data_IF_516395426028
#
_entry.id   IF_516395426028
#
_cell.length_a   1.000
_cell.length_b   1.000
_cell.length_c   1.000
_cell.angle_alpha   90.00
_cell.angle_beta   90.00
_cell.angle_gamma   90.00
#
_symmetry.space_group_name_H-M   'P 1'
#
loop_
_entity.id
_entity.type
_entity.pdbx_description
1 polymer ?
#
# COMPACT_ATOMS: atom_id res chain seq x y z
N UNK A 1 -1.22 2.12 -34.47
CA UNK A 1 -0.34 1.43 -32.75
C UNK A 1 -0.91 1.80 -31.70
N UNK A 2 -1.98 3.21 -31.53
CA UNK A 2 -2.36 3.47 -30.40
C UNK A 2 -3.60 2.73 -30.29
N UNK A 3 -4.37 1.84 -31.09
CA UNK A 3 -5.63 1.75 -30.96
C UNK A 3 -5.62 0.24 -31.08
N UNK A 4 -4.56 -0.40 -30.56
CA UNK A 4 -4.03 -1.56 -30.16
C UNK A 4 -3.83 -1.82 -28.44
N UNK A 5 -3.29 -0.76 -27.85
CA UNK A 5 -3.18 -0.16 -26.94
C UNK A 5 -4.50 -0.21 -25.81
N UNK A 6 -5.40 1.20 -26.67
CA UNK A 6 -6.53 1.08 -26.19
C UNK A 6 -7.89 0.02 -26.27
N UNK A 7 -7.56 -1.02 -27.49
CA UNK A 7 -8.43 -2.14 -27.41
C UNK A 7 -8.15 -3.37 -26.22
N UNK A 8 -6.95 -3.60 -26.03
CA UNK A 8 -6.14 -4.20 -24.67
C UNK A 8 -6.44 -3.16 -23.29
N UNK A 9 -6.70 -2.37 -23.25
CA UNK A 9 -7.43 -1.99 -21.74
C UNK A 9 -8.34 -2.17 -21.57
N UNK A 10 -9.57 -2.21 -22.68
CA UNK A 10 -10.55 -2.32 -22.94
C UNK A 10 -10.95 -3.77 -22.69
N UNK A 11 -10.16 -4.52 -22.98
CA UNK A 11 -10.22 -6.42 -22.95
C UNK A 11 -10.11 -6.76 -21.33
N UNK A 12 -8.90 -5.74 -21.00
CA UNK A 12 -8.48 -5.67 -19.79
C UNK A 12 -9.38 -5.75 -18.91
N UNK A 13 -10.49 -4.58 -18.61
CA UNK A 13 -11.28 -4.44 -17.82
C UNK A 13 -12.23 -5.10 -18.17
N UNK A 14 -12.45 -6.01 -18.79
CA UNK A 14 -13.92 -7.34 -19.40
C UNK A 14 -13.00 -8.51 -18.55
N UNK A 15 -11.85 -9.04 -18.37
CA UNK A 15 -11.02 -9.94 -18.31
C UNK A 15 -10.85 -10.02 -16.69
N UNK A 16 -10.28 -8.44 -16.15
CA UNK A 16 -9.94 -8.54 -14.69
C UNK A 16 -11.87 -8.61 -13.97
N UNK A 17 -12.57 -8.67 -14.40
CA UNK A 17 -14.12 -8.17 -13.89
C UNK A 17 -14.42 -9.71 -13.50
N UNK A 18 -14.07 -10.93 -14.60
CA UNK A 18 -14.10 -12.29 -14.23
C UNK A 18 -13.69 -12.86 -13.17
N UNK A 19 -13.89 -14.42 -12.83
CA UNK A 19 -13.40 -14.89 -11.42
C UNK A 19 -11.44 -15.39 -12.14
N UNK A 20 -10.87 -14.92 -11.72
CA UNK A 20 -9.69 -15.28 -11.72
C UNK A 20 -8.78 -16.33 -10.87
N UNK A 21 -7.50 -17.24 -11.51
CA UNK A 21 -7.04 -18.04 -10.38
C UNK A 21 -6.13 -17.30 -8.96
N UNK A 22 -6.34 -17.51 -8.04
CA UNK A 22 -5.80 -17.03 -6.89
C UNK A 22 -4.28 -17.15 -7.35
N UNK A 23 -3.53 -18.06 -7.97
CA UNK A 23 -2.55 -18.23 -7.94
C UNK A 23 -1.51 -17.37 -9.10
N UNK A 24 -2.78 -16.81 -10.00
CA UNK A 24 -2.31 -16.20 -11.31
C UNK A 24 -1.50 -15.03 -11.38
N UNK A 25 -0.38 -14.49 -11.56
CA UNK A 25 0.08 -13.71 -11.31
C UNK A 25 -0.15 -12.37 -12.17
N UNK A 26 0.15 -11.07 -12.30
CA UNK A 26 -0.16 -9.98 -13.37
C UNK A 26 1.23 -10.66 -14.54
N UNK A 27 2.40 -11.02 -14.32
CA UNK A 27 3.02 -11.45 -15.63
C UNK A 27 2.37 -12.54 -16.27
N UNK A 28 2.07 -13.87 -15.56
CA UNK A 28 1.47 -14.89 -16.13
C UNK A 28 -0.32 -14.48 -17.00
N UNK A 29 -0.80 -13.24 -16.19
CA UNK A 29 -2.06 -12.84 -16.99
C UNK A 29 -1.97 -12.14 -18.18
N UNK A 30 -0.70 -11.58 -17.99
CA UNK A 30 -0.68 -10.76 -19.17
C UNK A 30 -0.03 -11.59 -20.51
N UNK A 31 0.77 -12.69 -20.25
CA UNK A 31 1.31 -13.63 -20.69
C UNK A 31 0.03 -14.22 -21.59
N UNK A 32 -0.88 -15.09 -20.83
CA UNK A 32 -2.32 -16.00 -20.78
C UNK A 32 -3.07 -15.41 -22.19
N UNK A 33 -3.42 -13.95 -22.02
CA UNK A 33 -4.05 -13.38 -22.71
C UNK A 33 -3.39 -12.92 -23.88
N UNK A 34 -2.09 -12.92 -24.12
CA UNK A 34 -1.48 -12.46 -25.21
C UNK A 34 -1.78 -10.73 -25.52
N UNK A 35 -1.45 -9.91 -24.08
CA UNK A 35 -1.68 -8.90 -23.90
C UNK A 35 -0.51 -8.33 -24.88
N UNK A 36 -0.52 -7.26 -26.17
CA UNK A 36 0.68 -6.29 -26.12
C UNK A 36 1.64 -5.67 -25.00
N UNK A 37 2.50 -5.71 -26.17
CA UNK A 37 4.10 -5.08 -24.96
C UNK A 37 3.27 -3.88 -24.74
N UNK A 38 3.05 -2.83 -25.64
CA UNK A 38 2.83 -1.45 -25.40
C UNK A 38 1.39 -1.12 -24.24
N UNK A 39 -0.08 -2.06 -23.83
CA UNK A 39 0.14 -2.43 -22.86
C UNK A 39 0.46 -3.30 -21.22
N UNK A 40 1.09 -3.96 -21.62
CA UNK A 40 2.13 -4.17 -20.43
C UNK A 40 2.58 -3.08 -20.06
N UNK A 41 3.71 -2.17 -20.53
CA UNK A 41 5.01 -1.60 -20.40
C UNK A 41 4.47 -0.14 -20.17
N UNK A 42 3.26 0.35 -20.74
CA UNK A 42 3.05 2.32 -20.76
C UNK A 42 1.86 1.90 -20.01
N UNK A 43 0.90 0.99 -19.69
CA UNK A 43 -0.12 1.30 -18.96
C UNK A 43 -0.31 0.23 -17.74
N UNK A 44 -0.71 -0.76 -17.79
CA UNK A 44 -0.86 -1.94 -16.75
C UNK A 44 0.47 -2.06 -15.10
N UNK A 45 1.56 -1.97 -16.10
CA UNK A 45 2.70 -2.80 -14.88
C UNK A 45 3.08 -0.61 -14.53
N UNK A 46 3.13 0.14 -14.96
CA UNK A 46 3.55 1.16 -14.53
C UNK A 46 2.68 2.25 -13.54
N UNK A 47 0.89 1.64 -14.17
CA UNK A 47 0.16 1.83 -12.76
C UNK A 47 -0.09 1.37 -11.59
N UNK A 48 0.38 0.24 -11.85
CA UNK A 48 0.56 -0.44 -10.16
C UNK A 48 1.57 -0.68 -9.61
N UNK A 49 2.46 0.08 -10.92
CA UNK A 49 3.60 0.26 -9.56
C UNK A 49 3.98 1.58 -9.35
N UNK A 50 3.45 2.54 -9.61
CA UNK A 50 2.79 3.68 -8.86
C UNK A 50 1.94 3.83 -7.70
N UNK A 51 0.84 2.72 -7.98
CA UNK A 51 -0.38 2.76 -7.06
C UNK A 51 0.08 1.90 -5.80
N UNK A 52 1.63 0.74 -5.49
CA UNK A 52 2.23 -0.39 -4.81
C UNK A 52 3.72 0.52 -4.44
N UNK A 53 3.90 1.80 -5.37
CA UNK A 53 5.29 1.66 -4.59
C UNK A 53 6.35 1.31 -5.15
N UNK A 54 6.37 0.45 -6.17
CA UNK A 54 7.23 -0.59 -5.95
C UNK A 54 7.71 -1.06 -7.95
N UNK A 55 8.88 -1.29 -7.97
CA UNK A 55 9.46 -1.79 -9.37
C UNK A 55 8.27 -2.54 -10.43
N UNK A 56 7.89 -2.63 -11.54
CA UNK A 56 7.60 -3.02 -12.47
C UNK A 56 7.78 -4.67 -12.20
N UNK A 57 9.01 -4.88 -12.15
CA UNK A 57 9.38 -6.33 -11.61
C UNK A 57 8.46 -7.21 -10.63
N UNK A 58 8.68 -6.31 -9.52
CA UNK A 58 7.88 -6.73 -8.27
C UNK A 58 6.13 -6.75 -8.41
N UNK A 59 5.57 -5.63 -9.03
CA UNK A 59 4.29 -5.55 -9.30
C UNK A 59 3.77 -6.95 -10.84
N UNK A 60 5.02 -7.51 -11.29
CA UNK A 60 4.56 -8.85 -12.08
C UNK A 60 4.19 -9.93 -11.46
N UNK A 61 4.87 -9.80 -10.32
CA UNK A 61 4.36 -10.82 -9.09
C UNK A 61 3.48 -10.69 -8.72
N UNK A 62 2.40 -9.88 -8.73
CA UNK A 62 1.36 -9.49 -7.47
C UNK A 62 0.01 -10.94 -8.49
N UNK A 63 -0.73 -11.40 -7.02
CA UNK A 63 -1.87 -11.90 -7.18
C UNK A 63 -2.90 -10.70 -8.32
N UNK A 64 -2.92 -11.30 -9.56
CA UNK A 64 -3.43 -10.63 -10.49
C UNK A 64 -5.32 -10.54 -9.80
N UNK A 65 -5.85 -11.54 -8.85
CA UNK A 65 -6.81 -11.14 -8.40
C UNK A 65 -7.11 -10.09 -7.34
N UNK A 66 -5.92 -10.07 -6.79
CA UNK A 66 -6.09 -8.87 -5.43
C UNK A 66 -5.67 -7.67 -6.27
N UNK A 67 -4.69 -7.58 -7.51
CA UNK A 67 -4.73 -6.34 -8.65
C UNK A 67 -6.52 -5.88 -9.13
N UNK A 68 -7.47 -6.80 -9.41
CA UNK A 68 -8.57 -6.98 -10.22
C UNK A 68 -9.14 -6.04 -8.96
N UNK A 69 -9.33 -6.87 -7.91
CA UNK A 69 -10.58 -6.28 -6.77
C UNK A 69 -10.35 -5.20 -6.34
N UNK A 70 -9.01 -4.55 -5.71
CA UNK A 70 -8.56 -2.87 -5.91
C UNK A 70 -9.09 -2.34 -6.90
N UNK A 71 -8.86 -2.63 -8.08
CA UNK A 71 -8.97 -1.97 -9.47
C UNK A 71 -10.51 -1.43 -9.62
N UNK A 72 -11.48 -3.02 -9.14
CA UNK A 72 -12.52 -2.92 -9.07
C UNK A 72 -13.21 -1.85 -8.05
N UNK A 73 -12.78 -2.16 -7.43
CA UNK A 73 -13.29 -1.36 -5.78
C UNK A 73 -12.93 0.09 -5.84
N UNK A 74 -11.49 0.36 -6.89
CA UNK A 74 -11.68 1.79 -6.54
C UNK A 74 -12.36 2.30 -8.34
N UNK A 75 -13.26 1.67 -8.89
CA UNK A 75 -13.98 2.04 -9.94
C UNK A 75 -12.82 2.22 -11.59
N UNK A 76 -11.94 1.58 -10.96
CA UNK A 76 -10.64 2.03 -12.33
C UNK A 76 -10.98 1.10 -13.53
N UNK A 77 -11.71 0.11 -13.50
CA UNK A 77 -12.15 -1.14 -14.53
C UNK A 77 -13.14 -0.82 -15.72
N UNK A 78 -13.40 0.90 -15.72
CA UNK A 78 -13.87 1.28 -16.56
C UNK A 78 -14.06 2.29 -17.58
N UNK A 79 -14.36 2.15 -18.41
CA UNK A 79 -13.96 3.88 -19.19
C UNK A 79 -14.49 4.62 -19.04
N UNK A 80 -16.09 4.85 -18.75
CA UNK A 80 -17.08 5.58 -18.32
C UNK A 80 -17.47 5.72 -17.27
N UNK A 81 -17.83 6.83 -16.31
CA UNK A 81 -18.81 7.14 -15.22
C UNK A 81 -17.26 6.65 -14.03
N UNK A 82 -16.10 7.12 -14.34
CA UNK A 82 -15.55 7.75 -13.07
C UNK A 82 -15.60 8.05 -12.02
N UNK A 83 -15.03 7.97 -10.69
CA UNK A 83 -15.54 8.78 -9.74
C UNK A 83 -14.63 10.05 -9.29
N UNK A 84 -15.47 11.56 -9.57
CA UNK A 84 -14.11 12.50 -9.59
C UNK A 84 -13.46 12.37 -7.83
N UNK A 85 -11.83 12.20 -8.77
CA UNK A 85 -11.14 12.59 -7.31
C UNK A 85 -11.40 13.70 -6.86
N UNK A 86 -10.66 13.33 -4.98
CA UNK A 86 -11.05 14.28 -4.31
C UNK A 86 -10.20 14.62 -3.14
N UNK A 87 -9.68 15.28 -2.77
CA UNK A 87 -8.70 15.62 -1.44
C UNK A 87 -9.31 16.63 -0.73
N UNK A 88 -9.15 16.23 0.07
CA UNK A 88 -9.43 17.38 1.54
C UNK A 88 -8.81 18.27 1.29
N UNK A 89 -9.77 19.61 1.66
CA UNK A 89 -9.35 20.72 1.75
C UNK A 89 -8.63 21.36 2.81
N UNK A 90 -7.65 21.94 2.09
CA UNK A 90 -6.43 21.94 3.31
C UNK A 90 -5.35 20.89 3.47
N UNK A 91 -5.95 19.87 2.37
CA UNK A 91 -4.78 18.83 2.68
C UNK A 91 -5.67 17.90 4.21
N UNK A 92 -4.11 16.40 3.94
CA UNK A 92 -4.65 15.76 5.97
C UNK A 92 -4.53 16.46 6.82
N UNK A 93 -3.55 17.46 7.01
CA UNK A 93 -3.58 18.29 8.21
C UNK A 93 -4.73 18.42 8.77
N UNK A 94 -5.63 18.76 8.29
CA UNK A 94 -7.13 19.10 8.78
C UNK A 94 -7.29 18.55 9.81
N UNK A 95 -7.84 17.41 9.31
CA UNK A 95 -8.43 16.35 9.63
C UNK A 95 -7.48 15.85 11.04
N UNK A 96 -5.86 15.76 10.74
CA UNK A 96 -5.42 15.63 11.81
C UNK A 96 -5.25 16.20 13.20
N UNK A 97 -5.59 17.66 13.06
CA UNK A 97 -5.57 19.10 13.59
C UNK A 97 -6.78 19.24 14.66
N UNK A 98 -7.89 18.47 13.88
CA UNK A 98 -9.11 17.83 14.53
C UNK A 98 -9.04 17.02 15.85
N UNK A 99 -8.43 16.02 14.83
CA UNK A 99 -7.94 14.86 15.62
C UNK A 99 -7.33 15.19 17.05
N UNK A 100 -5.99 16.16 16.91
CA UNK A 100 -5.46 16.65 17.85
C UNK A 100 -5.88 17.21 19.62
N UNK A 101 -6.84 18.12 18.82
CA UNK A 101 -7.72 18.99 19.57
C UNK A 101 -8.36 17.67 20.36
N UNK A 102 -8.51 16.83 20.29
CA UNK A 102 -9.73 16.19 21.20
C UNK A 102 -8.61 14.88 21.95
N UNK A 103 -7.73 14.64 21.42
CA UNK A 103 -7.05 13.79 21.98
C UNK A 103 -5.82 14.73 23.04
N UNK A 104 -5.85 15.99 23.18
CA UNK A 104 -5.08 17.40 24.05
C UNK A 104 -3.96 16.19 24.54
N UNK A 105 -4.06 16.46 26.16
CA UNK A 105 -2.56 15.97 27.11
C UNK A 105 -2.78 14.61 26.86
N UNK A 106 -3.23 13.37 26.10
CA UNK A 106 -3.13 12.38 26.18
C UNK A 106 -1.95 11.64 25.23
N UNK A 107 -2.07 13.08 24.11
CA UNK A 107 -0.85 13.13 22.99
C UNK A 107 0.76 13.11 23.60
N UNK A 108 1.12 11.93 23.38
CA UNK A 108 3.13 12.43 23.63
C UNK A 108 3.63 12.24 22.70
N UNK A 109 4.44 12.90 22.08
CA UNK A 109 4.67 13.04 20.60
C UNK A 109 6.92 13.21 21.78
N UNK A 110 6.80 12.67 20.46
CA UNK A 110 8.63 12.49 20.13
C UNK A 110 8.98 11.46 21.70
N UNK A 111 8.14 10.28 21.82
CA UNK A 111 8.16 9.64 22.64
C UNK A 111 8.29 7.72 22.54
N UNK A 112 9.14 7.39 21.77
CA UNK A 112 9.37 6.42 21.02
C UNK A 112 9.64 5.30 22.28
N UNK A 113 8.81 4.18 21.96
CA UNK A 113 8.97 2.98 22.92
C UNK A 113 9.66 1.49 22.29
N UNK A 114 10.58 1.59 23.64
CA UNK A 114 11.29 0.56 23.38
C UNK A 114 11.24 -0.84 23.28
N UNK A 115 10.32 -0.86 24.02
CA UNK A 115 9.69 -2.46 24.41
C UNK A 115 8.52 -2.78 24.30
N UNK A 116 7.51 -3.73 23.93
CA UNK A 116 6.14 -4.10 24.48
C UNK A 116 6.20 -5.67 25.26
N UNK A 117 5.85 -5.31 26.07
CA UNK A 117 5.78 -6.60 26.93
C UNK A 117 4.48 -7.24 27.37
N UNK A 118 4.32 -8.30 27.68
CA UNK A 118 2.42 -8.64 28.11
C UNK A 118 3.06 -9.38 29.65
N UNK A 119 2.23 -8.73 30.97
CA UNK A 119 2.74 -9.17 32.04
C UNK A 119 1.34 -9.21 32.22
N UNK A 120 1.09 -10.68 33.40
CA UNK A 120 -0.23 -10.06 34.17
C UNK A 120 -1.98 -9.96 33.92
N UNK A 121 -1.90 -9.58 32.51
CA UNK A 121 -3.47 -9.87 31.85
C UNK A 121 -2.84 -7.93 31.15
N UNK A 122 -2.29 -7.21 31.57
CA UNK A 122 -1.72 -6.28 30.93
C UNK A 122 -0.67 -6.10 30.21
N UNK A 123 -0.22 -4.66 29.63
CA UNK A 123 0.64 -4.52 28.65
C UNK A 123 1.38 -3.58 29.33
N UNK A 124 2.91 -3.97 29.19
CA UNK A 124 3.93 -2.61 29.59
C UNK A 124 4.53 -2.42 28.52
N UNK A 125 4.47 -1.06 28.58
CA UNK A 125 5.56 0.02 27.42
C UNK A 125 6.58 0.56 28.62
N UNK A 126 8.07 -0.31 27.63
CA UNK A 126 9.50 0.43 28.84
C UNK A 126 9.52 1.12 27.60
N UNK A 127 9.88 2.43 27.96
CA UNK A 127 10.74 3.73 26.81
C UNK A 127 12.18 3.69 26.95
N UNK A 128 12.76 4.63 26.49
CA UNK A 128 14.62 4.41 25.98
C UNK A 128 14.79 4.46 27.16
N UNK A 129 14.98 5.46 28.12
CA UNK A 129 15.18 5.73 29.57
C UNK A 129 14.75 4.86 30.65
N UNK A 130 14.02 3.63 30.46
CA UNK A 130 13.63 2.29 31.36
C UNK A 130 12.62 2.35 32.03
N UNK A 131 11.83 3.47 31.96
CA UNK A 131 10.35 3.74 32.77
C UNK A 131 9.76 2.77 32.00
N UNK A 132 8.84 2.73 32.81
CA UNK A 132 7.74 1.35 32.36
C UNK A 132 6.32 2.26 32.38
N UNK A 133 5.18 2.16 31.45
CA UNK A 133 4.13 2.32 31.78
C UNK A 133 3.16 1.56 31.49
N UNK A 134 2.11 0.91 32.09
CA UNK A 134 1.02 -0.03 32.15
C UNK A 134 -0.30 0.47 31.90
N UNK A 135 -0.87 -0.39 31.06
CA UNK A 135 -1.68 -0.50 30.22
C UNK A 135 -2.71 -1.46 30.32
N UNK A 136 -3.98 -1.67 29.89
CA UNK A 136 -4.99 -2.70 29.98
C UNK A 136 -4.61 -3.53 28.67
N UNK A 137 -4.61 -2.57 27.47
CA UNK A 137 -4.42 -2.80 26.01
C UNK A 137 -3.86 -2.12 25.31
N UNK A 138 -2.97 -2.28 24.14
CA UNK A 138 -2.00 -1.50 23.30
C UNK A 138 -2.33 -1.59 21.92
N UNK A 139 -2.74 -0.87 21.25
CA UNK A 139 -2.51 -1.04 19.66
C UNK A 139 -1.41 -0.44 19.03
N UNK A 140 -0.92 -0.87 17.93
CA UNK A 140 0.36 -1.19 17.55
C UNK A 140 -0.31 -0.59 15.86
N UNK A 141 -0.08 0.52 15.91
CA UNK A 141 0.21 1.29 14.36
C UNK A 141 1.18 1.88 13.85
N UNK A 142 2.00 1.03 13.74
CA UNK A 142 3.49 1.00 12.95
C UNK A 142 3.59 0.18 11.78
N UNK A 143 4.63 -0.06 11.22
CA UNK A 143 4.54 -1.10 10.07
C UNK A 143 4.97 -2.10 11.00
N UNK A 144 4.54 -3.70 10.51
CA UNK A 144 4.46 -4.91 10.92
C UNK A 144 5.76 -5.43 11.20
N UNK A 145 6.79 -5.18 10.65
CA UNK A 145 8.66 -5.37 10.93
C UNK A 145 9.10 -4.73 11.96
N UNK A 146 8.31 -3.22 12.43
CA UNK A 146 8.70 -2.72 13.60
C UNK A 146 8.00 -2.99 14.71
N UNK A 147 6.53 -3.46 14.64
CA UNK A 147 5.66 -3.92 15.64
C UNK A 147 6.48 -5.33 16.42
N UNK A 148 6.92 -6.13 15.34
CA UNK A 148 7.70 -7.66 15.65
C UNK A 148 9.20 -6.88 16.63
N UNK A 149 9.53 -5.80 16.21
CA UNK A 149 10.48 -5.70 17.17
C UNK A 149 10.52 -5.10 18.39
N UNK A 150 9.53 -4.47 18.50
CA UNK A 150 9.16 -3.99 19.94
C UNK A 150 8.31 -5.42 20.68
N UNK A 151 7.83 -6.07 20.05
CA UNK A 151 7.11 -7.14 20.76
C UNK A 151 8.37 -8.05 22.07
N UNK A 152 8.26 -8.38 22.40
CA UNK A 152 9.38 -9.34 24.00
C UNK A 152 9.69 -10.57 23.47
N UNK A 153 7.70 -11.33 23.43
CA UNK A 153 7.85 -11.84 23.04
C UNK A 153 6.78 -12.97 22.19
N UNK A 154 6.64 -12.16 20.57
CA UNK A 154 5.81 -12.72 20.10
C UNK A 154 5.94 -13.95 20.18
N UNK A 155 4.44 -14.30 19.61
CA UNK A 155 4.04 -16.05 19.63
C UNK A 155 4.52 -16.33 18.20
N UNK A 156 4.69 -17.96 17.43
CA UNK A 156 4.92 -17.95 16.43
C UNK A 156 4.02 -17.85 15.30
N UNK A 157 2.31 -17.42 15.70
CA UNK A 157 1.75 -17.30 14.81
C UNK A 157 1.94 -15.44 14.36
N UNK A 158 1.98 -14.50 15.31
CA UNK A 158 2.18 -13.18 15.64
C UNK A 158 3.69 -12.99 14.33
N UNK A 159 5.02 -14.07 14.63
CA UNK A 159 6.30 -13.90 14.35
C UNK A 159 5.95 -13.77 12.75
N UNK A 160 4.96 -15.27 12.17
CA UNK A 160 4.83 -15.81 10.96
C UNK A 160 4.01 -14.73 10.43
N UNK A 161 2.66 -14.04 10.47
CA UNK A 161 2.27 -13.25 9.67
C UNK A 161 2.42 -11.65 9.82
N UNK A 162 3.69 -11.39 10.86
CA UNK A 162 4.22 -9.68 10.78
C UNK A 162 5.46 -9.95 9.93
N UNK A 163 5.94 -11.09 9.36
CA UNK A 163 7.07 -11.35 8.97
C UNK A 163 6.55 -11.40 7.35
N UNK A 164 5.10 -12.00 7.03
CA UNK A 164 4.33 -12.18 5.68
C UNK A 164 4.36 -10.59 5.03
N UNK A 165 4.63 -9.11 5.42
CA UNK A 165 4.77 -8.11 5.64
C UNK A 165 6.03 -7.51 4.68
N UNK A 166 6.75 -7.82 3.52
CA UNK A 166 7.93 -6.99 2.95
C UNK A 166 7.97 -5.99 2.77
N UNK A 167 8.42 -5.05 3.48
CA UNK A 167 8.98 -3.91 3.30
C UNK A 167 10.17 -3.82 2.43
N UNK A 168 10.45 -2.31 1.56
CA UNK A 168 11.72 -1.92 0.92
C UNK A 168 11.60 -0.52 1.23
N UNK A 169 12.95 -0.28 1.49
CA UNK A 169 13.67 1.41 0.65
C UNK A 169 12.74 2.05 -0.24
N UNK A 170 12.27 3.02 -0.35
CA UNK A 170 11.88 3.69 -1.78
C UNK A 170 12.99 5.06 -1.56
N UNK A 171 13.93 5.11 -2.97
CA UNK A 171 14.51 6.33 -2.81
C UNK A 171 13.49 7.53 -3.94
N UNK A 172 12.94 8.57 -3.13
CA UNK A 172 12.26 9.48 -3.26
C UNK A 172 13.02 10.88 -3.65
N UNK A 173 12.39 11.14 -4.94
CA UNK A 173 13.39 12.59 -5.32
C UNK A 173 12.40 13.61 -5.63
N UNK A 174 12.32 14.73 -5.06
CA UNK A 174 11.07 15.90 -5.12
C UNK A 174 12.33 16.87 -5.94
N UNK A 175 11.89 17.38 -7.43
CA UNK A 175 12.10 18.28 -8.25
C UNK A 175 11.51 18.78 -9.09
N UNK A 176 11.80 20.19 -9.58
CA UNK A 176 11.46 20.59 -10.57
C UNK A 176 11.64 20.81 -11.93
N UNK A 177 12.74 19.77 -12.16
CA UNK A 177 13.03 19.36 -13.72
C UNK A 177 12.02 18.38 -14.47
N UNK A 178 11.20 19.07 -15.46
CA UNK A 178 10.39 18.42 -16.36
C UNK A 178 10.94 17.70 -17.25
N UNK A 179 11.85 17.95 -17.30
CA UNK A 179 12.86 16.96 -18.54
C UNK A 179 12.52 15.69 -18.79
N UNK A 180 12.51 15.12 -17.39
CA UNK A 180 11.82 13.60 -17.26
C UNK A 180 10.24 13.52 -17.28
N UNK A 181 9.88 14.11 -17.67
CA UNK A 181 8.37 13.64 -17.95
C UNK A 181 8.21 13.13 -19.17
N UNK A 182 7.47 12.67 -19.76
CA UNK A 182 7.19 12.11 -20.71
C UNK A 182 6.65 13.20 -21.74
N UNK A 183 7.05 13.77 -23.20
CA UNK A 183 6.74 14.73 -23.67
C UNK A 183 5.76 15.14 -24.24
N UNK A 184 4.99 13.46 -24.38
CA UNK A 184 3.47 12.87 -25.33
C UNK A 184 2.88 13.47 -23.62
N UNK A 185 1.76 14.57 -23.72
CA UNK A 185 0.72 14.19 -23.08
C UNK A 185 -0.49 13.21 -23.22
N UNK A 186 -0.33 12.35 -22.46
CA UNK A 186 -1.63 11.36 -22.70
C UNK A 186 -3.03 11.81 -22.40
#
# INVERSE_FOLDING_TARGET
KHWMMVRDILRFHDLAKNKLDPDETVDSFIEKNHFGQRFSQYFLLPLGSALWSCSTQKFGKFPMEFVSDFLSNHQMLQANNRPVWRVIKGGSRTYVDALLKILGSRLKLNNPIKKVTRANKQVVLTMPDGTDHQFDEVILACHADQSLRLISSPTDEERNLLKSFPYQDNRVTLHSDDSVIPRRKS
#
